data_IF_364064365046
#
_entry.id   IF_364064365046
#
_cell.length_a   1.000
_cell.length_b   1.000
_cell.length_c   1.000
_cell.angle_alpha   90.00
_cell.angle_beta   90.00
_cell.angle_gamma   90.00
#
_symmetry.space_group_name_H-M   'P 1'
#
loop_
_entity.id
_entity.type
_entity.pdbx_description
1 polymer ?
#
# COMPACT_ATOMS: atom_id res chain seq x y z
N UNK A 1 -34.76 -16.49 -9.25
CA UNK A 1 -33.90 -16.73 -8.04
C UNK A 1 -32.60 -16.06 -8.33
N UNK A 2 -32.03 -15.32 -8.56
CA UNK A 2 -31.18 -14.38 -8.83
C UNK A 2 -30.38 -14.38 -7.59
N UNK A 3 -29.70 -15.58 -7.00
CA UNK A 3 -28.93 -15.13 -5.82
C UNK A 3 -27.22 -14.23 -6.27
N UNK A 4 -27.33 -12.66 -5.71
CA UNK A 4 -25.70 -11.74 -6.38
C UNK A 4 -25.61 -12.77 -4.84
N UNK A 5 -24.33 -13.22 -4.89
CA UNK A 5 -23.28 -13.59 -4.09
C UNK A 5 -22.73 -11.89 -4.08
N UNK A 6 -22.61 -11.28 -2.76
CA UNK A 6 -22.31 -10.43 -1.95
C UNK A 6 -20.84 -10.97 -1.75
N UNK A 7 -20.11 -10.29 -2.38
CA UNK A 7 -18.78 -10.70 -1.47
C UNK A 7 -18.28 -9.13 -0.86
N UNK A 8 -18.33 -10.69 0.56
CA UNK A 8 -18.02 -9.52 1.76
C UNK A 8 -16.23 -9.91 1.22
N UNK A 9 -15.97 -8.23 1.24
CA UNK A 9 -14.72 -7.86 1.49
C UNK A 9 -14.12 -7.91 3.48
N UNK A 10 -13.31 -8.69 3.59
CA UNK A 10 -13.03 -8.68 4.99
C UNK A 10 -12.24 -7.38 4.75
N UNK A 11 -12.36 -5.92 5.68
CA UNK A 11 -11.32 -5.41 5.76
C UNK A 11 -9.78 -5.90 6.24
N UNK A 12 -9.03 -5.81 4.80
CA UNK A 12 -7.48 -5.88 5.12
C UNK A 12 -6.92 -5.20 6.21
N UNK A 13 -6.34 -6.71 6.85
CA UNK A 13 -5.40 -5.83 7.95
C UNK A 13 -4.11 -5.61 7.73
N UNK A 14 -4.36 -4.15 7.32
CA UNK A 14 -3.29 -3.59 7.23
C UNK A 14 -2.98 -2.41 7.70
N UNK A 15 -2.70 -2.55 8.78
CA UNK A 15 -1.71 -2.06 10.08
C UNK A 15 -0.81 -2.94 10.70
N UNK A 16 0.88 -2.76 11.37
CA UNK A 16 1.40 -3.09 11.62
C UNK A 16 1.78 -4.31 11.72
N UNK A 17 2.71 -5.04 11.00
CA UNK A 17 3.33 -5.85 10.43
C UNK A 17 4.67 -4.80 9.78
N UNK A 18 5.26 -4.39 11.32
CA UNK A 18 6.88 -4.10 10.32
C UNK A 18 7.53 -5.41 9.62
N UNK A 19 7.48 -5.92 8.67
CA UNK A 19 7.87 -7.00 7.61
C UNK A 19 9.16 -6.81 8.44
N UNK A 20 9.30 -8.65 8.90
CA UNK A 20 10.93 -8.82 9.23
C UNK A 20 11.61 -8.16 8.08
N UNK A 21 12.50 -7.46 8.27
CA UNK A 21 13.66 -7.02 6.79
C UNK A 21 14.17 -8.17 6.27
N UNK A 22 13.49 -8.27 5.31
CA UNK A 22 13.37 -9.54 4.19
C UNK A 22 15.12 -9.10 3.62
N UNK A 23 15.77 -10.45 3.36
CA UNK A 23 16.76 -10.09 2.85
C UNK A 23 16.20 -9.22 1.41
N UNK A 24 17.00 -8.09 0.18
CA UNK A 24 16.85 -8.13 -0.50
C UNK A 24 16.79 -9.07 -1.77
N UNK A 25 15.82 -9.46 -2.18
CA UNK A 25 15.62 -10.56 -2.99
C UNK A 25 16.04 -9.76 -4.30
N UNK A 26 16.46 -10.44 -5.49
CA UNK A 26 16.51 -9.52 -6.59
C UNK A 26 15.41 -9.64 -7.44
N UNK A 27 14.20 -10.25 -7.12
CA UNK A 27 12.84 -10.24 -7.54
C UNK A 27 12.05 -8.54 -7.00
N UNK A 28 12.61 -8.31 -5.60
CA UNK A 28 11.99 -6.98 -4.86
C UNK A 28 13.15 -6.20 -5.42
N UNK A 29 14.37 -5.65 -6.05
CA UNK A 29 14.95 -4.94 -6.71
C UNK A 29 14.61 -4.43 -8.28
N UNK A 30 14.33 -5.85 -9.06
CA UNK A 30 13.39 -5.20 -10.45
C UNK A 30 12.57 -5.04 -9.71
N UNK A 31 11.67 -5.45 -9.13
CA UNK A 31 10.11 -4.89 -8.99
C UNK A 31 10.07 -3.13 -8.25
N UNK A 32 11.58 -2.85 -7.52
CA UNK A 32 11.43 -1.58 -7.20
C UNK A 32 11.90 -0.62 -8.28
N UNK A 33 12.60 -1.05 -9.41
CA UNK A 33 13.14 -0.22 -10.37
C UNK A 33 11.94 -0.17 -11.40
N UNK A 34 11.11 -0.87 -11.57
CA UNK A 34 9.69 -0.98 -12.63
C UNK A 34 8.73 -0.36 -12.02
N UNK A 35 8.72 -0.09 -11.00
CA UNK A 35 7.95 0.68 -9.86
C UNK A 35 8.32 2.54 -9.49
N UNK A 36 9.81 2.14 -9.73
CA UNK A 36 10.14 4.00 -9.24
C UNK A 36 9.68 4.71 -10.07
N UNK A 37 9.01 5.61 -10.96
CA UNK A 37 8.45 6.49 -11.60
C UNK A 37 7.00 6.81 -10.93
N UNK A 38 6.43 5.34 -10.40
CA UNK A 38 4.67 5.23 -9.81
C UNK A 38 5.17 5.72 -8.39
N UNK A 39 6.11 5.52 -7.47
CA UNK A 39 6.19 5.57 -6.07
C UNK A 39 7.23 7.36 -6.12
N UNK A 40 7.39 7.63 -6.89
CA UNK A 40 7.91 9.04 -7.04
C UNK A 40 7.13 10.14 -7.24
N UNK A 41 6.02 9.46 -8.28
CA UNK A 41 4.62 9.84 -8.58
C UNK A 41 4.12 10.52 -7.35
N UNK A 42 3.52 9.16 -7.03
CA UNK A 42 2.52 9.41 -5.63
C UNK A 42 3.42 10.02 -4.47
N UNK A 43 4.69 9.99 -4.47
CA UNK A 43 5.55 11.05 -3.14
C UNK A 43 5.29 11.85 -3.36
N UNK A 44 5.55 12.23 -4.40
CA UNK A 44 5.46 13.83 -5.22
C UNK A 44 3.56 14.66 -4.37
N UNK A 45 2.72 13.69 -4.84
CA UNK A 45 1.56 13.95 -4.76
C UNK A 45 1.53 14.27 -3.00
N UNK A 46 2.01 13.41 -2.35
CA UNK A 46 1.88 13.43 -1.03
C UNK A 46 2.64 13.82 -0.34
N UNK A 47 3.86 14.90 -1.14
CA UNK A 47 4.06 15.68 -0.49
C UNK A 47 3.40 17.26 -0.83
N UNK A 48 3.21 17.51 -2.00
CA UNK A 48 2.03 18.69 -1.95
C UNK A 48 0.80 18.71 -1.54
N UNK A 49 0.30 17.29 -0.90
CA UNK A 49 -1.41 17.65 -0.84
C UNK A 49 -1.58 17.13 0.47
N UNK A 50 -0.03 16.60 1.51
CA UNK A 50 -0.30 15.66 2.54
C UNK A 50 -0.93 14.06 2.94
N UNK A 51 -0.69 13.99 3.40
CA UNK A 51 -1.16 12.11 4.08
C UNK A 51 -2.91 12.73 3.94
N UNK A 52 -3.62 11.81 3.35
CA UNK A 52 -5.22 12.31 3.27
C UNK A 52 -5.42 11.24 4.63
N UNK A 53 -4.76 10.25 5.03
CA UNK A 53 -5.66 9.86 6.36
C UNK A 53 -4.64 10.28 7.67
N UNK A 54 -4.17 11.07 7.30
CA UNK A 54 -2.69 11.14 8.86
C UNK A 54 -3.48 11.88 9.78
N UNK A 55 -4.88 12.80 9.94
CA UNK A 55 -5.99 13.03 10.44
C UNK A 55 -6.78 11.52 11.21
N UNK A 56 -6.45 10.52 11.03
CA UNK A 56 -7.04 9.22 11.42
C UNK A 56 -5.85 8.48 12.32
N UNK A 57 -4.61 8.91 12.13
CA UNK A 57 -3.60 7.91 12.68
C UNK A 57 -3.92 7.98 14.49
N UNK A 58 -4.29 6.95 14.92
CA UNK A 58 -4.02 6.72 16.50
C UNK A 58 -2.83 6.17 16.84
N UNK A 59 -2.62 7.44 17.56
CA UNK A 59 -0.79 7.10 18.31
C UNK A 59 -0.97 6.44 19.60
#
# INVERSE_FOLDING_TARGET
MTSERRREVAPSRAADASAPADPPSPLREAWLEENRAAIESCNAWVEAHGLPLARYRQF
#
